data_IF_003488523310
#
_entry.id   IF_003488523310
#
_cell.length_a   1.000
_cell.length_b   1.000
_cell.length_c   1.000
_cell.angle_alpha   90.00
_cell.angle_beta   90.00
_cell.angle_gamma   90.00
#
_symmetry.space_group_name_H-M   'P 1'
#
loop_
_entity.id
_entity.type
_entity.pdbx_description
1 polymer ?
#
# COMPACT_ATOMS: atom_id res chain seq x y z
N UNK A 1 -9.09 -2.91 12.53
CA UNK A 1 -7.94 -2.26 11.61
C UNK A 1 -7.40 -2.55 10.47
N UNK A 2 -7.25 -3.63 10.21
CA UNK A 2 -6.96 -4.33 8.89
C UNK A 2 -8.06 -4.07 7.80
N UNK A 3 -9.35 -3.73 8.49
CA UNK A 3 -10.97 -3.50 7.56
C UNK A 3 -10.78 -2.14 7.08
N UNK A 4 -10.36 -1.49 7.87
CA UNK A 4 -10.34 0.57 8.13
C UNK A 4 -8.86 0.67 6.99
N UNK A 5 -7.84 -0.07 6.94
CA UNK A 5 -6.90 0.54 6.00
C UNK A 5 -7.45 -0.10 5.04
N UNK A 6 -7.74 -1.03 4.07
CA UNK A 6 -8.05 -1.41 3.03
C UNK A 6 -9.09 -0.39 2.68
N UNK A 7 -10.29 -0.38 3.34
CA UNK A 7 -11.13 0.70 2.91
C UNK A 7 -10.31 1.98 2.60
N UNK A 8 -9.43 2.47 3.11
CA UNK A 8 -8.73 3.67 2.94
C UNK A 8 -7.95 3.69 1.61
N UNK A 9 -7.51 2.50 1.48
CA UNK A 9 -6.42 2.16 0.64
C UNK A 9 -7.57 2.16 -0.77
N UNK A 10 -8.32 1.63 -0.89
CA UNK A 10 -9.23 1.42 -2.22
C UNK A 10 -9.73 3.16 -2.53
N UNK A 11 -10.08 3.61 -1.03
CA UNK A 11 -10.71 4.80 -1.47
C UNK A 11 -9.16 5.88 -2.15
N UNK A 12 -8.69 5.46 -1.93
CA UNK A 12 -6.93 6.47 -2.70
C UNK A 12 -6.74 5.84 -3.94
N UNK A 13 -7.13 4.31 -4.32
CA UNK A 13 -6.93 3.91 -5.29
C UNK A 13 -8.28 4.54 -6.29
N UNK A 14 -9.19 4.53 -5.96
CA UNK A 14 -10.08 4.90 -6.62
C UNK A 14 -10.03 6.21 -7.04
N UNK A 15 -9.37 7.18 -6.21
CA UNK A 15 -9.12 9.16 -5.93
C UNK A 15 -8.14 9.14 -7.27
N UNK A 16 -7.21 8.36 -7.00
CA UNK A 16 -5.61 8.75 -7.26
C UNK A 16 -5.08 8.22 -8.51
N UNK A 17 -5.87 6.46 -8.66
CA UNK A 17 -5.62 6.05 -10.05
C UNK A 17 -7.27 5.68 -10.58
N UNK A 18 -8.23 5.05 -10.04
CA UNK A 18 -9.04 4.92 -11.51
C UNK A 18 -9.60 6.57 -12.08
N UNK A 19 -9.43 7.59 -11.28
CA UNK A 19 -10.32 8.77 -11.75
C UNK A 19 -9.36 9.69 -12.77
N UNK A 20 -8.26 9.80 -12.14
CA UNK A 20 -7.12 10.11 -13.86
C UNK A 20 -7.13 9.41 -14.77
N UNK A 21 -7.03 7.98 -14.50
CA UNK A 21 -7.27 7.03 -15.59
C UNK A 21 -8.52 7.09 -16.64
N UNK A 22 -9.51 7.07 -15.93
CA UNK A 22 -10.71 7.42 -16.80
C UNK A 22 -10.56 9.03 -17.47
N UNK A 23 -10.06 9.44 -16.68
CA UNK A 23 -10.22 10.87 -18.00
C UNK A 23 -8.77 11.26 -19.02
N UNK A 24 -7.89 10.37 -18.77
CA UNK A 24 -6.75 9.94 -19.48
C UNK A 24 -7.62 9.10 -20.81
N UNK A 25 -8.26 8.09 -20.60
CA UNK A 25 -9.18 7.43 -21.59
C UNK A 25 -9.80 8.24 -22.59
N UNK A 26 -10.87 8.98 -21.59
CA UNK A 26 -11.77 9.86 -22.05
C UNK A 26 -11.45 11.20 -23.14
N UNK A 27 -9.95 11.51 -22.85
CA UNK A 27 -9.13 12.55 -24.06
C UNK A 27 -8.32 11.93 -24.30
N UNK A 28 -8.06 10.53 -24.48
CA UNK A 28 -7.55 9.99 -25.82
C UNK A 28 -8.71 9.61 -26.89
N UNK A 29 -9.69 9.30 -26.77
CA UNK A 29 -10.95 8.51 -27.81
C UNK A 29 -11.23 10.23 -27.99
N UNK A 30 -11.57 11.12 -27.21
CA UNK A 30 -12.50 11.99 -27.86
C UNK A 30 -11.53 13.17 -28.27
N UNK A 31 -9.77 12.85 -29.03
CA UNK A 31 -8.99 13.38 -29.93
C UNK A 31 -8.92 15.05 -29.35
N UNK A 32 -8.88 15.25 -27.86
CA UNK A 32 -9.09 16.26 -27.16
C UNK A 32 -7.73 17.54 -27.57
N UNK A 33 -8.07 18.52 -28.48
CA UNK A 33 -6.70 18.95 -28.90
C UNK A 33 -5.55 19.81 -28.31
N UNK A 34 -6.19 19.58 -26.70
CA UNK A 34 -5.51 19.70 -25.45
C UNK A 34 -5.04 18.47 -24.49
N UNK A 35 -5.12 17.19 -25.59
CA UNK A 35 -4.99 15.98 -24.34
C UNK A 35 -4.27 15.31 -23.80
N UNK A 36 -2.57 16.09 -24.48
CA UNK A 36 -1.36 15.74 -24.29
C UNK A 36 -1.34 16.79 -22.54
N UNK A 37 -1.79 17.68 -22.94
CA UNK A 37 -1.52 18.28 -21.56
C UNK A 37 -2.07 17.92 -20.17
N UNK A 38 -3.27 17.56 -20.47
CA UNK A 38 -4.38 16.97 -19.83
C UNK A 38 -3.47 15.40 -18.91
N UNK A 39 -3.02 14.76 -19.81
CA UNK A 39 -2.53 13.21 -19.63
C UNK A 39 -1.30 13.68 -18.92
N UNK A 40 -0.24 14.97 -19.05
CA UNK A 40 1.04 15.10 -18.19
C UNK A 40 0.56 15.47 -17.13
N UNK A 41 -0.57 16.11 -16.68
CA UNK A 41 -1.17 15.94 -15.18
C UNK A 41 -1.89 15.32 -14.94
N UNK A 42 -2.50 13.91 -15.45
CA UNK A 42 -3.36 13.06 -15.05
C UNK A 42 -1.87 11.90 -14.99
N UNK A 43 -1.29 11.46 -15.72
CA UNK A 43 -0.13 10.94 -15.21
C UNK A 43 0.47 10.60 -13.58
N UNK A 44 1.02 11.73 -13.52
CA UNK A 44 1.54 12.18 -12.17
C UNK A 44 0.16 11.20 -10.84
N UNK A 45 -0.87 12.15 -11.14
CA UNK A 45 -1.51 11.85 -10.12
C UNK A 45 -1.52 10.40 -10.14
N UNK A 46 -1.78 9.60 -11.17
CA UNK A 46 -1.78 8.29 -11.01
C UNK A 46 -0.79 7.75 -10.07
N UNK A 47 0.72 8.16 -10.69
CA UNK A 47 1.86 7.32 -9.62
C UNK A 47 1.56 8.14 -8.21
N UNK A 48 0.88 9.01 -7.75
CA UNK A 48 0.70 9.26 -6.20
C UNK A 48 -0.41 8.46 -5.73
N UNK A 49 -0.87 7.44 -6.25
CA UNK A 49 -1.75 6.07 -5.50
C UNK A 49 -0.82 5.50 -5.03
N UNK A 50 0.40 4.92 -5.13
CA UNK A 50 1.69 4.23 -4.44
C UNK A 50 2.03 4.99 -3.15
N UNK A 51 2.40 5.94 -3.93
CA UNK A 51 2.88 6.95 -2.59
C UNK A 51 1.58 6.87 -1.30
N UNK A 52 0.54 7.15 -1.52
CA UNK A 52 -0.79 7.19 -0.69
C UNK A 52 -0.73 5.73 0.30
N UNK A 53 -1.05 4.98 -0.68
CA UNK A 53 -1.35 3.66 -0.34
C UNK A 53 -0.44 3.07 0.89
N UNK A 54 1.59 3.28 0.72
CA UNK A 54 2.39 2.79 1.52
C UNK A 54 2.44 4.25 2.85
N UNK A 55 1.25 4.97 2.87
CA UNK A 55 1.34 6.58 3.67
C UNK A 55 0.06 5.67 4.64
N UNK A 56 -0.48 5.19 4.05
CA UNK A 56 -2.24 4.43 4.66
C UNK A 56 -1.69 2.88 5.26
N UNK A 57 -0.61 1.86 5.10
CA UNK A 57 0.28 1.21 5.20
C UNK A 57 0.38 1.69 6.56
N UNK A 58 1.53 2.83 6.56
CA UNK A 58 2.61 3.18 7.57
C UNK A 58 1.85 3.47 8.85
N UNK A 59 0.57 4.32 8.43
CA UNK A 59 -0.48 4.92 9.31
C UNK A 59 -1.48 4.10 10.19
N UNK A 60 -2.10 3.03 9.34
CA UNK A 60 -2.72 1.70 10.40
C UNK A 60 -2.14 0.54 10.32
N UNK A 61 -1.08 -0.05 9.76
CA UNK A 61 -0.64 -0.95 10.33
C UNK A 61 0.44 -0.78 11.39
N UNK A 62 -0.08 -0.95 12.65
CA UNK A 62 0.87 -0.70 13.82
C UNK A 62 2.04 -1.69 13.76
N UNK A 63 1.84 -3.18 13.43
CA UNK A 63 3.20 -3.45 13.04
C UNK A 63 4.55 -2.70 12.50
N UNK A 64 3.86 -2.39 11.49
CA UNK A 64 4.40 -1.98 10.38
C UNK A 64 5.24 -0.87 10.55
N UNK A 65 5.02 0.10 11.36
CA UNK A 65 5.86 1.52 11.92
C UNK A 65 6.21 1.20 12.94
N UNK A 66 5.70 0.21 14.08
CA UNK A 66 7.02 -0.86 14.95
C UNK A 66 8.64 -1.25 14.39
N UNK A 67 8.14 -1.69 12.83
CA UNK A 67 9.18 -2.35 12.31
C UNK A 67 10.21 -1.05 11.46
N UNK A 68 9.47 -0.41 10.96
CA UNK A 68 10.57 0.93 10.25
C UNK A 68 10.39 1.62 10.89
N UNK A 69 9.96 2.22 12.65
CA UNK A 69 11.01 3.09 13.33
C UNK A 69 11.83 2.21 14.16
N UNK A 70 12.23 1.01 14.08
CA UNK A 70 13.30 0.37 14.68
C UNK A 70 14.19 -0.35 13.82
N UNK A 71 14.00 -0.06 12.14
CA UNK A 71 14.90 -0.11 11.32
C UNK A 71 15.81 0.86 11.11
N UNK A 72 14.79 2.59 10.99
CA UNK A 72 15.47 3.21 11.67
C UNK A 72 16.36 4.00 12.26
N UNK A 73 16.06 3.33 13.85
CA UNK A 73 16.85 3.69 15.10
C UNK A 73 17.99 2.66 14.89
N UNK A 74 18.39 2.10 13.94
CA UNK A 74 19.73 1.50 13.96
C UNK A 74 19.37 0.28 15.15
N UNK A 75 17.99 -0.21 15.77
CA UNK A 75 18.44 -1.09 16.92
C UNK A 75 18.25 -2.29 16.50
N UNK A 76 19.23 -3.27 16.31
CA UNK A 76 19.81 -4.47 16.03
C UNK A 76 18.28 -5.42 16.06
N UNK A 77 17.40 -5.86 15.06
CA UNK A 77 16.22 -6.52 15.38
C UNK A 77 16.73 -7.87 16.22
N UNK A 78 16.25 -8.08 17.44
CA UNK A 78 15.82 -9.39 17.92
C UNK A 78 15.64 -10.23 16.98
N UNK A 79 16.28 -11.34 16.67
CA UNK A 79 16.02 -12.35 15.69
C UNK A 79 14.95 -12.95 16.09
N UNK A 80 13.85 -12.64 16.17
CA UNK A 80 12.66 -12.98 16.42
C UNK A 80 12.28 -15.09 16.70
N UNK A 81 12.99 -15.33 17.31
CA UNK A 81 12.61 -16.84 17.62
C UNK A 81 11.36 -17.59 17.05
N UNK A 82 10.58 -17.18 16.04
CA UNK A 82 9.47 -17.07 15.21
C UNK A 82 8.97 -18.20 14.72
N UNK A 83 10.55 -18.85 14.37
CA UNK A 83 10.66 -20.52 13.89
C UNK A 83 10.21 -21.28 15.23
N UNK A 84 11.00 -21.11 16.46
CA UNK A 84 10.56 -22.39 17.42
C UNK A 84 9.33 -22.15 18.11
N UNK A 85 8.55 -20.44 18.00
CA UNK A 85 7.15 -21.18 18.41
C UNK A 85 6.23 -21.65 17.49
N UNK A 86 6.36 -21.46 16.17
CA UNK A 86 5.28 -21.95 15.40
C UNK A 86 6.35 -23.48 15.11
N UNK A 87 7.46 -23.90 15.03
CA UNK A 87 7.56 -25.43 15.01
C UNK A 87 7.55 -26.45 16.65
N UNK A 88 6.85 -25.54 17.38
CA UNK A 88 6.36 -25.95 18.83
C UNK A 88 4.69 -26.41 18.37
N UNK A 89 4.09 -25.43 18.13
CA UNK A 89 2.45 -25.22 17.35
C UNK A 89 2.48 -26.87 16.77
N UNK A 90 3.40 -27.00 16.25
CA UNK A 90 2.86 -27.91 15.29
C UNK A 90 3.73 -29.28 16.01
N UNK A 91 4.60 -29.28 16.61
CA UNK A 91 4.81 -30.83 17.30
C UNK A 91 3.92 -30.96 18.43
N UNK A 92 3.41 -30.26 19.33
CA UNK A 92 2.35 -30.50 20.09
C UNK A 92 0.72 -30.67 19.64
N UNK A 93 0.64 -30.76 18.59
CA UNK A 93 -0.66 -30.87 17.74
C UNK A 93 -0.26 -32.19 17.00
N UNK A 94 0.87 -32.72 16.81
CA UNK A 94 0.78 -34.25 16.16
C UNK A 94 1.28 -35.50 17.38
N UNK A 95 0.96 -35.33 18.39
CA UNK A 95 0.99 -36.40 19.56
C UNK A 95 -0.10 -36.41 20.19
N UNK A 96 -1.63 -36.71 18.93
CA UNK A 96 -2.94 -36.82 19.36
C UNK A 96 -3.57 -38.06 18.25
#
# INVERSE_FOLDING_TARGET
>A
MLHRALLTQVLGAILFAAIPILIMVVTFVSEFRKGSLIANFAFPLTTFHVTFDCLCLLYFVKPYRRFIIRAFKGSKLPVRRSTVTAANFYHENTII
#
